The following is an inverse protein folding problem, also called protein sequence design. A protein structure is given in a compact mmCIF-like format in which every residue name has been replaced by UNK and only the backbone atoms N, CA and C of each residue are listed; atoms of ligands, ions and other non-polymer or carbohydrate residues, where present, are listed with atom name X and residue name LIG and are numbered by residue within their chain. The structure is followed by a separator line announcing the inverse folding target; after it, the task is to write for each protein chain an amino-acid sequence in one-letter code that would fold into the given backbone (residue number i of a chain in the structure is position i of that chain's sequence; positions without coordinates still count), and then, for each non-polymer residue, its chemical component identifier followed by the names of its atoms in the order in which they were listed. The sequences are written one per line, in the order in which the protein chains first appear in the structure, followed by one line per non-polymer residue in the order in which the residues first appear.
data_IF_888894619356
#
_entry.id   IF_888894619356
#
_cell.length_a   1.000
_cell.length_b   1.000
_cell.length_c   1.000
_cell.angle_alpha   90.00
_cell.angle_beta   90.00
_cell.angle_gamma   90.00
#
_symmetry.space_group_name_H-M   'P 1'
#
loop_
_entity.id
_entity.type
_entity.pdbx_description
1 polymer ?
#
# COMPACT_ATOMS: atom_id res chain seq x y z
N UNK A 1 7.55 7.45 3.27
CA UNK A 1 6.00 6.39 3.89
C UNK A 1 6.12 6.68 4.99
N UNK A 2 4.43 6.77 5.41
CA UNK A 2 3.79 7.20 6.31
C UNK A 2 2.62 6.42 6.59
N UNK A 3 2.59 5.99 7.63
CA UNK A 3 1.40 5.50 7.81
C UNK A 3 0.59 5.84 9.30
N UNK A 4 -0.63 6.25 8.54
CA UNK A 4 -1.91 7.09 9.37
C UNK A 4 -2.71 6.24 10.02
N UNK A 5 -3.00 5.73 11.52
CA UNK A 5 -4.04 5.02 11.79
C UNK A 5 -5.20 5.74 12.63
N UNK A 6 -6.72 5.38 12.33
CA UNK A 6 -7.45 5.80 12.63
C UNK A 6 -8.30 4.58 13.22
N UNK A 7 -9.16 4.57 14.18
CA UNK A 7 -9.88 3.78 14.94
C UNK A 7 -10.97 2.81 13.63
N UNK A 8 -11.15 3.78 12.65
CA UNK A 8 -11.79 2.86 11.36
C UNK A 8 -11.08 2.36 9.93
N UNK A 9 -9.83 3.09 10.29
CA UNK A 9 -9.11 2.68 8.55
C UNK A 9 -7.53 2.66 9.04
N UNK A 10 -6.98 2.50 8.50
CA UNK A 10 -5.49 2.61 7.89
C UNK A 10 -5.32 3.51 6.66
N UNK A 11 -3.96 4.58 6.56
CA UNK A 11 -4.03 5.21 5.35
C UNK A 11 -2.35 4.79 5.20
N UNK A 12 -2.09 4.64 4.83
CA UNK A 12 -0.27 4.46 4.38
C UNK A 12 -0.38 5.46 3.03
N UNK A 13 0.33 6.21 3.03
CA UNK A 13 0.98 7.61 2.33
C UNK A 13 2.69 7.15 1.94
N UNK A 14 3.04 6.92 0.05
CA UNK A 14 4.20 6.71 -0.46
C UNK A 14 4.46 7.60 -1.13
N UNK A 15 5.21 8.93 -0.83
CA UNK A 15 6.05 9.10 -2.01
C UNK A 15 6.66 8.17 -2.71
N UNK A 16 5.84 8.54 -4.25
CA UNK A 16 6.77 7.49 -5.28
C UNK A 16 7.80 8.41 -6.21
N UNK A 17 8.74 7.72 -6.47
CA UNK A 17 9.47 8.83 -7.34
C UNK A 17 8.94 9.31 -9.31
N UNK A 18 9.38 10.35 -9.37
CA UNK A 18 8.82 10.80 -10.60
C UNK A 18 8.60 10.13 -11.41
N UNK A 19 9.38 9.05 -11.66
CA UNK A 19 9.35 7.79 -13.11
C UNK A 19 8.86 6.83 -12.83
N UNK A 20 8.32 6.79 -11.56
CA UNK A 20 7.02 5.76 -11.11
C UNK A 20 5.27 6.13 -11.47
N UNK A 21 4.74 5.14 -12.81
CA UNK A 21 3.79 5.58 -13.26
C UNK A 21 2.62 4.75 -12.74
N UNK A 22 1.44 4.88 -12.61
CA UNK A 22 0.80 3.93 -12.32
C UNK A 22 0.87 1.98 -12.67
N UNK A 23 0.94 2.31 -13.87
CA UNK A 23 1.27 0.71 -14.32
C UNK A 23 2.66 0.28 -13.81
N UNK A 24 3.34 0.54 -13.10
CA UNK A 24 4.56 0.03 -12.59
C UNK A 24 4.28 -0.15 -11.63
N UNK A 25 3.27 0.31 -10.42
CA UNK A 25 2.75 -0.33 -9.62
C UNK A 25 2.29 -1.69 -9.48
N UNK A 26 2.97 -2.93 -8.75
CA UNK A 26 1.72 -3.78 -8.25
C UNK A 26 1.64 -3.65 -7.15
N UNK A 27 0.28 -3.73 -6.66
CA UNK A 27 0.00 -4.05 -4.99
C UNK A 27 -0.66 -5.68 -4.73
N UNK A 28 -0.16 -6.78 -3.92
CA UNK A 28 -0.58 -8.01 -3.79
C UNK A 28 -1.10 -7.73 -2.38
N UNK A 29 -2.26 -8.37 -2.06
CA UNK A 29 -2.89 -8.49 -0.90
C UNK A 29 -2.50 -10.49 -0.50
N UNK A 30 -1.47 -10.29 0.58
CA UNK A 30 -0.69 -11.97 1.11
C UNK A 30 -1.22 -12.48 2.45
N UNK A 31 -1.30 -13.61 2.78
CA UNK A 31 -1.52 -13.98 3.30
C UNK A 31 -1.40 -14.00 5.12
N UNK A 32 -2.19 -13.57 5.97
CA UNK A 32 -1.34 -12.89 7.25
C UNK A 32 -1.72 -11.83 7.13
N UNK A 33 -3.07 -10.63 6.73
CA UNK A 33 -2.76 -9.72 6.79
C UNK A 33 -1.67 -8.41 6.19
N UNK A 34 -1.38 -9.11 4.73
CA UNK A 34 -0.38 -8.23 4.42
C UNK A 34 -0.13 -7.40 3.42
N UNK A 35 0.21 -6.63 2.90
CA UNK A 35 0.26 -5.94 1.59
C UNK A 35 2.04 -5.78 1.13
N UNK A 36 1.94 -6.11 -0.10
CA UNK A 36 3.55 -5.90 -0.04
C UNK A 36 3.34 -5.38 -1.60
N UNK A 37 3.56 -3.95 -2.18
CA UNK A 37 3.99 -2.77 -2.71
C UNK A 37 5.16 -3.13 -3.69
N UNK A 38 4.99 -3.26 -4.83
CA UNK A 38 6.41 -3.16 -5.85
C UNK A 38 6.07 -2.05 -7.07
N UNK A 39 7.16 -1.38 -6.86
CA UNK A 39 7.08 0.16 -8.34
C UNK A 39 8.13 -0.46 -9.04
N UNK A 40 8.20 -0.56 -10.12
CA UNK A 40 9.26 -1.13 -10.91
C UNK A 40 9.20 -0.58 -12.28
N UNK A 41 10.35 0.58 -12.48
CA UNK A 41 10.68 1.35 -13.68
C UNK A 41 11.30 0.62 -14.73
N UNK A 42 10.86 -0.34 -15.00
CA UNK A 42 11.20 -1.39 -16.25
C UNK A 42 12.61 -0.64 -17.51
N UNK A 43 11.47 0.48 -17.84
CA UNK A 43 12.90 1.06 -18.41
C UNK A 43 13.77 1.54 -18.07
N UNK A 44 14.08 1.74 -16.58
CA UNK A 44 15.73 2.06 -16.46
C UNK A 44 16.58 1.13 -15.78
N UNK A 45 17.82 1.36 -16.25
CA UNK A 45 19.30 0.63 -15.53
C UNK A 45 18.95 0.67 -14.08
N UNK A 46 18.79 1.92 -13.28
CA UNK A 46 19.40 2.36 -12.18
C UNK A 46 18.32 2.53 -11.64
N UNK A 47 18.19 2.90 -9.96
CA UNK A 47 17.03 3.10 -9.16
C UNK A 47 15.48 2.93 -9.26
N UNK A 48 15.58 1.68 -10.31
CA UNK A 48 14.36 1.19 -11.06
C UNK A 48 13.50 0.45 -9.82
N UNK A 49 14.22 0.04 -9.15
CA UNK A 49 12.98 -1.21 -8.61
C UNK A 49 12.86 -0.61 -6.69
N UNK A 50 11.54 -0.81 -6.37
CA UNK A 50 11.25 -0.23 -4.69
C UNK A 50 10.46 -0.68 -4.55
N UNK A 51 10.42 -1.03 -2.95
CA UNK A 51 9.66 -2.31 -2.40
C UNK A 51 9.17 -1.79 -1.28
N UNK A 52 8.08 -1.99 -0.56
CA UNK A 52 7.44 -1.83 0.53
C UNK A 52 6.24 -2.72 0.99
N UNK A 53 6.74 -3.50 2.33
CA UNK A 53 5.97 -4.25 2.95
C UNK A 53 5.25 -3.93 4.06
N UNK A 54 3.82 -3.93 4.11
CA UNK A 54 2.69 -3.59 5.23
C UNK A 54 2.81 -5.30 6.05
N UNK A 55 2.87 -4.73 6.84
CA UNK A 55 1.80 -6.12 8.30
C UNK A 55 1.10 -5.12 9.18
N UNK A 56 -0.05 -5.95 8.85
CA UNK A 56 -1.28 -5.57 9.65
C UNK A 56 -1.18 -6.30 11.07
N UNK A 57 -2.21 -5.55 12.40
CA UNK A 57 -2.16 -6.81 13.02
C UNK A 57 -3.26 -8.34 12.94
N UNK A 58 -3.12 -8.95 13.31
CA UNK A 58 -4.04 -9.93 13.10
C UNK A 58 -5.14 -9.53 13.28
N UNK A 59 -5.79 -9.31 12.29
CA UNK A 59 -7.97 -9.42 12.56
C UNK A 59 -8.04 -7.94 13.05
N UNK A 60 -7.04 -7.33 12.55
CA UNK A 60 -7.19 -5.80 12.67
C UNK A 60 -8.21 -4.95 11.37
N UNK A 61 -8.14 -5.56 10.46
CA UNK A 61 -8.27 -5.09 9.01
C UNK A 61 -8.98 -5.92 8.14
N UNK A 62 -10.12 -5.61 7.13
CA UNK A 62 -10.69 -5.87 6.60
C UNK A 62 -10.34 -5.57 4.84
N UNK A 63 -9.25 -6.94 4.70
CA UNK A 63 -8.47 -6.98 3.30
C UNK A 63 -9.59 -7.04 2.02
N UNK A 64 -10.88 -6.81 1.93
CA UNK A 64 -11.89 -6.90 0.91
C UNK A 64 -11.44 -5.02 0.73
N UNK A 65 -11.43 -4.56 1.97
CA UNK A 65 -12.08 -3.24 1.41
C UNK A 65 -10.80 -2.39 1.15
N UNK A 66 -9.43 -2.71 0.97
CA UNK A 66 -8.03 -2.24 0.34
C UNK A 66 -8.49 -1.59 -0.80
N UNK A 67 -8.11 -0.43 -0.60
CA UNK A 67 -8.49 1.03 -1.83
C UNK A 67 -6.97 1.33 -1.98
N UNK A 68 -6.50 1.14 -3.37
CA UNK A 68 -5.00 1.87 -3.70
C UNK A 68 -5.41 3.27 -4.53
N UNK A 69 -5.41 4.09 -4.45
CA UNK A 69 -5.01 5.36 -5.48
C UNK A 69 -3.23 5.94 -5.49
N UNK A 70 -3.24 6.47 -6.99
CA UNK A 70 -2.38 7.07 -7.33
C UNK A 70 -2.31 8.47 -7.92
N UNK A 71 -2.05 9.20 -7.18
CA UNK A 71 -2.24 10.52 -7.72
C UNK A 71 -0.96 11.60 -7.54
N UNK A 72 -0.76 12.40 -8.50
CA UNK A 72 0.23 13.10 -8.42
C UNK A 72 1.64 12.78 -8.12
N UNK A 73 2.30 11.65 -7.82
CA UNK A 73 2.96 11.14 -7.57
C UNK A 73 3.07 10.45 -6.50
N UNK A 74 2.25 10.05 -5.43
CA UNK A 74 1.46 9.66 -4.43
C UNK A 74 0.68 8.36 -4.21
N UNK A 75 1.36 7.05 -3.86
CA UNK A 75 0.45 6.48 -3.46
C UNK A 75 -0.11 6.56 -2.43
N UNK A 76 -1.75 6.41 -2.35
CA UNK A 76 -2.29 6.34 -0.98
C UNK A 76 -2.97 4.70 -1.55
N UNK A 77 -2.62 4.53 0.40
CA UNK A 77 -3.71 2.60 0.22
C UNK A 77 -4.84 3.16 1.74
N UNK A 78 -5.83 2.63 1.54
CA UNK A 78 -6.57 2.55 2.81
C UNK A 78 -7.30 0.96 2.71
N UNK A 79 -7.52 1.20 4.06
CA UNK A 79 -7.72 -0.06 4.80
C UNK A 79 -8.54 0.05 5.72
N UNK A 80 -10.33 -0.32 5.95
CA UNK A 80 -10.85 -0.69 6.70
C UNK A 80 -10.57 -1.47 7.90
N UNK A 81 -10.45 -0.82 9.29
CA UNK A 81 -10.32 -1.98 10.17
C UNK A 81 -11.66 -2.68 10.53
N UNK A 82 -11.52 -3.45 10.83
CA UNK A 82 -12.56 -4.75 11.45
C UNK A 82 -13.07 -4.34 12.93
N UNK A 83 -14.38 -3.94 12.82
CA UNK A 83 -14.65 -3.26 14.51
C UNK A 83 -14.50 -4.82 15.14
N UNK A 84 -13.70 -4.59 16.00
CA UNK A 84 -13.91 -5.16 17.06
C UNK A 84 -15.51 -6.53 17.35
N UNK A 85 -16.28 -7.57 16.78
CA UNK A 85 -16.43 -7.94 17.72
C UNK A 85 -16.19 -8.44 18.61
N UNK A 86 -16.96 -7.96 19.76
CA UNK A 86 -16.16 -9.14 20.85
C UNK A 86 -17.09 -10.12 20.88
#
# INVERSE_FOLDING_TARGET
MQVVTLPYKHTLDVDLPSEIRPEMVTISAKKGDRLDIVADAWHKENDCHYEWQIRFPPHDIDMSSVHAKVTEGHLTIDVQRRRSTR
#
